data_IF_018227072782
#
_entry.id   IF_018227072782
#
_cell.length_a   1.000
_cell.length_b   1.000
_cell.length_c   1.000
_cell.angle_alpha   90.00
_cell.angle_beta   90.00
_cell.angle_gamma   90.00
#
_symmetry.space_group_name_H-M   'P 1'
#
loop_
_entity.id
_entity.type
_entity.pdbx_description
1 polymer ?
#
# COMPACT_ATOMS: atom_id res chain seq x y z
N UNK A 1 15.72 9.88 0.23
CA UNK A 1 15.45 9.38 1.46
C UNK A 1 14.10 8.58 1.59
N UNK A 2 14.21 7.43 2.43
CA UNK A 2 13.20 6.13 2.71
C UNK A 2 11.88 7.10 3.31
N UNK A 3 10.49 6.91 3.18
CA UNK A 3 9.81 7.28 3.68
C UNK A 3 9.09 6.52 4.77
N UNK A 4 8.87 6.60 5.81
CA UNK A 4 8.29 5.98 6.99
C UNK A 4 6.54 5.52 5.97
N UNK A 5 6.00 4.13 6.22
CA UNK A 5 4.84 3.91 5.61
C UNK A 5 4.05 3.24 7.02
N UNK A 6 2.68 3.39 6.85
CA UNK A 6 2.15 2.51 7.98
C UNK A 6 1.58 1.20 6.89
N UNK A 7 1.65 0.18 7.70
CA UNK A 7 0.73 -0.94 6.61
C UNK A 7 -0.06 -1.64 7.60
N UNK A 8 -1.21 -1.70 7.32
CA UNK A 8 -2.77 -2.72 7.45
C UNK A 8 -2.40 -4.25 6.59
N UNK A 9 -2.16 -5.30 7.19
CA UNK A 9 -2.18 -6.56 6.95
C UNK A 9 -3.48 -7.14 7.58
N UNK A 10 -4.42 -6.62 6.65
CA UNK A 10 -5.65 -7.51 6.38
C UNK A 10 -5.49 -8.95 6.11
N UNK A 11 -6.80 -10.19 6.51
CA UNK A 11 -6.71 -11.34 5.74
C UNK A 11 -7.25 -10.67 4.24
N UNK A 12 -8.12 -10.46 4.13
CA UNK A 12 -8.94 -10.08 3.08
C UNK A 12 -8.49 -8.77 2.15
N UNK A 13 -7.99 -7.91 2.28
CA UNK A 13 -7.60 -6.66 1.92
C UNK A 13 -6.27 -5.55 2.88
N UNK A 14 -5.22 -5.23 2.25
CA UNK A 14 -4.35 -4.61 2.47
C UNK A 14 -4.36 -3.38 2.41
N UNK A 15 -3.60 -1.95 3.33
CA UNK A 15 -3.53 -0.76 2.75
C UNK A 15 -2.25 -0.39 3.17
N UNK A 16 -1.45 1.07 2.52
CA UNK A 16 -0.90 1.25 2.68
C UNK A 16 -0.93 2.89 2.62
N UNK A 17 0.01 3.84 3.94
CA UNK A 17 -0.17 4.88 3.67
C UNK A 17 1.18 5.35 4.06
N UNK A 18 1.13 7.51 3.96
CA UNK A 18 2.03 7.82 4.06
C UNK A 18 1.67 9.17 5.37
N UNK A 19 2.02 9.65 6.52
CA UNK A 19 1.91 10.63 6.71
C UNK A 19 2.78 12.10 5.88
N UNK A 20 1.71 13.19 5.54
CA UNK A 20 1.98 13.76 4.83
C UNK A 20 1.77 15.26 5.62
N UNK A 21 2.22 16.05 6.10
CA UNK A 21 2.01 17.22 7.10
C UNK A 21 1.13 17.08 8.40
N UNK A 22 1.57 15.70 8.56
CA UNK A 22 1.00 15.49 10.18
C UNK A 22 -0.17 14.32 9.62
N UNK A 23 -0.93 14.41 8.76
CA UNK A 23 -1.75 13.38 8.73
C UNK A 23 -1.70 12.57 7.84
N UNK A 24 -2.40 11.40 8.22
CA UNK A 24 -2.17 10.23 7.24
C UNK A 24 -2.78 10.08 5.70
N UNK A 25 -2.09 9.88 4.89
CA UNK A 25 -2.57 9.51 3.71
C UNK A 25 -2.48 8.64 2.90
N UNK A 26 -4.02 7.86 2.69
CA UNK A 26 -3.58 6.06 1.89
C UNK A 26 -2.91 6.18 0.26
N UNK A 27 -2.55 5.32 0.36
CA UNK A 27 -1.25 5.69 -0.92
C UNK A 27 -2.21 4.46 -1.81
N UNK A 28 -3.09 5.07 -2.91
CA UNK A 28 -3.87 4.53 -3.96
C UNK A 28 -2.62 3.53 -4.94
N UNK A 29 -3.23 2.28 -5.52
CA UNK A 29 -2.39 0.77 -5.98
C UNK A 29 -2.36 1.72 -7.48
N UNK A 30 -1.59 0.53 -8.07
CA UNK A 30 -1.49 0.57 -9.65
C UNK A 30 -2.65 0.85 -10.32
N UNK A 31 -3.69 -0.27 -9.68
CA UNK A 31 -5.23 0.00 -10.05
C UNK A 31 -5.99 1.28 -9.86
N UNK A 32 -5.46 2.12 -8.60
CA UNK A 32 -6.06 3.20 -8.62
C UNK A 32 -7.33 3.01 -7.27
N UNK A 33 -6.96 1.87 -6.88
CA UNK A 33 -7.98 1.48 -5.59
C UNK A 33 -7.13 1.60 -4.38
N UNK A 34 -7.62 1.89 -3.46
CA UNK A 34 -7.08 1.94 -1.91
C UNK A 34 -6.64 0.57 -1.17
N UNK A 35 -7.65 -0.08 -1.65
CA UNK A 35 -7.15 -1.35 -1.24
C UNK A 35 -6.44 -2.37 -1.73
N UNK A 36 -5.96 -3.18 -1.31
CA UNK A 36 -5.24 -4.17 -2.03
C UNK A 36 -6.15 -5.90 -1.77
N UNK A 37 -6.58 -6.16 -2.27
CA UNK A 37 -6.88 -8.22 -1.88
C UNK A 37 -5.58 -8.61 -2.41
N UNK A 38 -5.34 -9.50 -1.69
CA UNK A 38 -4.12 -10.36 -1.72
C UNK A 38 -3.67 -11.29 -3.20
N UNK A 39 -4.84 -11.82 -3.72
CA UNK A 39 -5.27 -11.95 -5.10
C UNK A 39 -4.87 -11.06 -5.81
N UNK A 40 -5.09 -9.97 -6.28
CA UNK A 40 -4.45 -9.09 -7.11
C UNK A 40 -3.11 -8.96 -7.75
N UNK A 41 -2.67 -10.15 -8.12
CA UNK A 41 -1.06 -9.67 -8.17
C UNK A 41 -1.22 -9.70 -9.57
N UNK A 42 -1.08 -8.57 -10.28
CA UNK A 42 -0.27 -7.56 -11.00
C UNK A 42 1.16 -8.31 -10.47
N UNK A 43 1.86 -8.51 -11.89
CA UNK A 43 3.52 -8.29 -11.15
C UNK A 43 4.59 -7.56 -11.13
N UNK A 44 3.71 -6.32 -10.61
CA UNK A 44 4.00 -4.62 -10.52
C UNK A 44 3.23 -4.49 -8.90
N UNK A 45 2.62 -5.03 -8.27
CA UNK A 45 2.08 -5.28 -6.98
C UNK A 45 2.88 -6.05 -6.65
N UNK A 46 3.65 -7.14 -6.65
CA UNK A 46 4.40 -8.29 -5.85
C UNK A 46 6.01 -7.06 -5.36
N UNK A 47 5.93 -6.22 -6.35
CA UNK A 47 7.38 -5.53 -5.55
C UNK A 47 6.90 -4.19 -5.33
N UNK A 48 5.67 -3.94 -4.67
CA UNK A 48 5.34 -2.87 -3.66
C UNK A 48 5.58 -3.78 -2.14
N UNK A 49 5.17 -4.92 -2.25
CA UNK A 49 5.52 -6.17 -0.73
C UNK A 49 6.55 -6.19 -0.93
N UNK A 50 7.45 -6.09 -1.73
CA UNK A 50 9.10 -6.13 -1.00
C UNK A 50 9.99 -4.75 -1.10
N UNK A 51 9.73 -3.92 -1.50
CA UNK A 51 10.10 -2.91 -2.06
C UNK A 51 9.86 -1.54 -0.91
N UNK A 52 8.53 -1.54 -0.07
CA UNK A 52 8.73 -0.71 1.10
C UNK A 52 9.79 -0.90 2.42
#
# INVERSE_FOLDING_TARGET
MARAVGIDLGTTNSVVSTLEGGEPEVIPNAEGARTTPPWSHSPRMATFWWAA
#
